data_IF_063253465430
#
_entry.id   IF_063253465430
#
_cell.length_a   1.000
_cell.length_b   1.000
_cell.length_c   1.000
_cell.angle_alpha   90.00
_cell.angle_beta   90.00
_cell.angle_gamma   90.00
#
_symmetry.space_group_name_H-M   'P 1'
#
loop_
_entity.id
_entity.type
_entity.pdbx_description
1 polymer ?
#
# COMPACT_ATOMS: atom_id res chain seq x y z
N UNK A 1 9.73 -32.47 83.07
CA UNK A 1 9.70 -30.85 82.31
C UNK A 1 9.76 -30.92 80.71
N UNK A 2 8.66 -30.27 80.58
CA UNK A 2 8.16 -29.51 79.41
C UNK A 2 7.33 -30.70 78.95
N UNK A 3 5.93 -30.38 78.16
CA UNK A 3 5.58 -29.14 78.46
C UNK A 3 4.49 -28.74 76.58
N UNK A 4 3.71 -28.75 76.35
CA UNK A 4 2.93 -28.02 75.68
C UNK A 4 2.67 -28.33 73.80
N UNK A 5 1.16 -28.72 73.84
CA UNK A 5 0.48 -28.61 72.91
C UNK A 5 0.65 -28.66 71.57
N UNK A 6 -0.63 -29.17 70.42
CA UNK A 6 -0.14 -29.12 69.14
C UNK A 6 -0.57 -27.69 68.25
N UNK A 7 -0.28 -27.16 67.23
CA UNK A 7 -1.20 -26.82 65.78
C UNK A 7 -0.46 -26.35 64.21
N UNK A 8 -0.94 -27.10 63.63
CA UNK A 8 -1.40 -26.35 62.18
C UNK A 8 -0.98 -25.09 61.59
N UNK A 9 0.03 -25.36 60.53
CA UNK A 9 0.15 -24.63 59.76
C UNK A 9 0.08 -25.90 57.59
N UNK A 10 -0.77 -25.29 57.10
CA UNK A 10 -0.73 -25.51 56.16
C UNK A 10 -0.60 -24.57 54.90
N UNK A 11 -0.61 -24.57 53.95
CA UNK A 11 -0.69 -23.75 53.13
C UNK A 11 -0.26 -24.52 51.57
N UNK A 12 -1.18 -24.95 50.58
CA UNK A 12 -1.60 -24.88 49.09
C UNK A 12 -0.50 -24.74 48.60
N UNK A 13 -0.33 -26.28 47.49
CA UNK A 13 -0.42 -26.81 46.50
C UNK A 13 -0.40 -25.61 45.24
N UNK A 14 0.86 -25.63 44.03
CA UNK A 14 0.39 -25.64 42.79
C UNK A 14 1.00 -26.75 41.80
N UNK A 15 0.52 -27.34 41.37
CA UNK A 15 0.56 -28.51 40.22
C UNK A 15 1.00 -27.85 39.20
N UNK A 16 2.66 -28.71 38.97
CA UNK A 16 3.48 -28.02 38.03
C UNK A 16 2.72 -29.09 36.72
N UNK A 17 1.41 -28.58 35.99
CA UNK A 17 1.24 -29.55 34.82
C UNK A 17 2.76 -29.52 33.63
N UNK A 18 2.88 -30.66 33.55
CA UNK A 18 3.54 -31.16 32.32
C UNK A 18 2.78 -30.70 30.79
N UNK A 19 3.53 -30.09 30.07
CA UNK A 19 2.94 -29.30 28.63
C UNK A 19 4.16 -29.69 27.76
N UNK A 20 3.95 -30.37 26.83
CA UNK A 20 5.01 -31.14 25.52
C UNK A 20 4.64 -29.91 24.56
N UNK A 21 6.02 -30.04 23.65
CA UNK A 21 6.00 -28.52 23.32
C UNK A 21 5.11 -27.98 21.97
N UNK A 22 5.17 -27.40 21.36
CA UNK A 22 6.02 -27.20 19.61
C UNK A 22 7.04 -26.20 19.89
N UNK A 23 8.36 -26.88 19.27
CA UNK A 23 9.22 -26.18 18.89
C UNK A 23 8.74 -25.79 17.61
N UNK A 24 8.83 -23.89 17.74
CA UNK A 24 8.57 -23.05 16.83
C UNK A 24 9.58 -22.95 16.15
N UNK A 25 9.41 -24.39 14.77
CA UNK A 25 10.14 -23.70 13.41
C UNK A 25 9.53 -22.73 12.77
N UNK A 26 10.72 -21.22 12.93
CA UNK A 26 10.05 -20.35 12.03
C UNK A 26 11.02 -20.99 11.15
N UNK A 27 9.70 -20.72 10.01
CA UNK A 27 10.05 -21.49 8.63
C UNK A 27 11.00 -19.98 7.90
N UNK A 28 11.46 -21.02 7.21
CA UNK A 28 12.59 -19.99 6.31
C UNK A 28 11.72 -19.31 4.91
N UNK A 29 11.42 -17.95 5.46
CA UNK A 29 11.34 -16.97 4.55
C UNK A 29 12.22 -16.94 3.76
N UNK A 30 12.32 -17.77 3.04
CA UNK A 30 12.90 -17.68 1.72
C UNK A 30 11.57 -17.63 0.80
N UNK A 31 11.40 -16.11 0.63
CA UNK A 31 10.75 -15.73 -0.19
C UNK A 31 12.02 -14.96 -0.86
N UNK A 32 12.18 -15.51 -2.17
CA UNK A 32 13.50 -15.40 -2.90
C UNK A 32 14.06 -13.71 -3.06
N UNK A 33 14.73 -13.36 -2.32
CA UNK A 33 15.64 -12.25 -2.54
C UNK A 33 16.36 -12.26 -3.94
N UNK A 34 16.25 -12.66 -4.67
CA UNK A 34 16.79 -11.98 -6.22
C UNK A 34 16.02 -10.75 -6.67
N UNK A 35 16.07 -9.30 -5.54
CA UNK A 35 15.71 -8.36 -6.50
C UNK A 35 17.21 -7.90 -7.47
N UNK A 36 16.40 -8.58 -8.76
CA UNK A 36 17.27 -8.24 -10.27
C UNK A 36 17.19 -6.98 -9.74
N UNK A 37 18.27 -6.20 -10.78
CA UNK A 37 18.04 -4.85 -11.16
C UNK A 37 16.77 -4.55 -11.57
N UNK A 38 15.78 -5.63 -12.46
CA UNK A 38 14.61 -5.34 -12.86
C UNK A 38 13.88 -4.82 -11.63
N UNK A 39 13.76 -5.26 -10.21
CA UNK A 39 12.61 -5.13 -9.95
C UNK A 39 12.86 -3.81 -8.98
N UNK A 40 14.48 -3.26 -8.96
CA UNK A 40 14.24 -2.03 -8.58
C UNK A 40 14.28 -1.19 -9.07
N UNK A 41 13.98 -1.44 -10.68
CA UNK A 41 13.30 -0.55 -11.69
C UNK A 41 12.15 -0.51 -11.78
N UNK A 42 11.25 -1.59 -11.66
CA UNK A 42 10.27 -1.75 -10.91
C UNK A 42 9.63 -0.66 -10.46
N UNK A 43 10.29 -0.97 -9.12
CA UNK A 43 9.31 -0.46 -7.93
C UNK A 43 9.50 1.34 -8.23
N UNK A 44 10.67 1.23 -8.83
CA UNK A 44 10.90 3.35 -9.01
C UNK A 44 10.22 3.51 -10.19
N UNK A 45 8.97 2.91 -10.96
CA UNK A 45 8.28 3.22 -12.18
C UNK A 45 7.20 3.61 -11.40
N UNK A 46 7.14 2.27 -10.94
CA UNK A 46 5.73 2.70 -9.87
C UNK A 46 5.48 3.69 -8.83
N UNK A 47 6.68 4.33 -8.61
CA UNK A 47 6.59 5.09 -7.91
C UNK A 47 6.61 6.38 -8.43
N UNK A 48 7.75 6.23 -9.68
CA UNK A 48 7.22 7.59 -10.69
C UNK A 48 5.93 8.02 -10.88
N UNK A 49 5.22 7.02 -11.82
CA UNK A 49 3.86 6.76 -11.61
C UNK A 49 2.80 7.40 -10.78
N UNK A 50 3.22 6.66 -9.72
CA UNK A 50 1.86 7.08 -8.41
C UNK A 50 2.35 8.74 -7.97
N UNK A 51 3.49 8.93 -7.89
CA UNK A 51 4.23 10.63 -7.62
C UNK A 51 3.34 11.53 -8.56
N UNK A 52 3.63 11.34 -9.95
CA UNK A 52 2.71 12.14 -11.17
C UNK A 52 1.17 12.15 -10.60
N UNK A 53 1.16 10.90 -10.58
CA UNK A 53 -0.74 10.89 -10.64
C UNK A 53 -1.22 11.66 -9.06
N UNK A 54 -0.81 11.49 -7.98
CA UNK A 54 -1.08 12.26 -6.82
C UNK A 54 -1.11 14.12 -7.45
N UNK A 55 0.09 14.15 -7.87
CA UNK A 55 0.17 15.44 -8.22
C UNK A 55 -0.94 16.17 -9.33
N UNK A 56 -1.07 15.29 -10.27
CA UNK A 56 -2.42 15.86 -11.12
C UNK A 56 -3.40 15.44 -10.19
N UNK A 57 -4.07 14.64 -9.41
CA UNK A 57 -5.68 14.99 -9.00
C UNK A 57 -5.24 15.68 -7.60
N UNK A 58 -4.14 16.50 -7.19
CA UNK A 58 -4.35 17.52 -6.36
C UNK A 58 -4.38 19.07 -7.15
N UNK A 59 -3.70 19.05 -8.50
CA UNK A 59 -4.42 20.07 -9.56
C UNK A 59 -5.66 19.64 -10.34
N UNK A 60 -6.19 18.90 -10.04
CA UNK A 60 -7.10 18.98 -10.31
C UNK A 60 -8.86 19.34 -9.78
N UNK A 61 -7.82 18.97 -8.03
CA UNK A 61 -8.63 19.53 -7.20
C UNK A 61 -8.62 20.53 -6.55
N UNK A 62 -8.07 21.75 -7.04
CA UNK A 62 -7.29 23.07 -6.63
C UNK A 62 -8.36 23.76 -7.84
N UNK A 63 -8.14 23.09 -8.99
CA UNK A 63 -8.79 23.93 -9.87
C UNK A 63 -10.49 23.71 -9.91
N UNK A 64 -11.25 22.28 -9.29
CA UNK A 64 -12.47 22.22 -9.19
C UNK A 64 -12.82 23.07 -7.53
N UNK A 65 -11.74 23.64 -6.96
CA UNK A 65 -12.61 24.35 -5.72
C UNK A 65 -12.70 25.95 -5.92
N UNK A 66 -11.19 26.63 -7.10
CA UNK A 66 -11.46 27.85 -7.49
C UNK A 66 -12.17 28.14 -8.43
N UNK A 67 -12.35 29.69 -8.87
CA UNK A 67 -13.36 30.03 -9.76
C UNK A 67 -12.73 29.65 -11.19
N UNK A 68 -13.32 29.58 -11.92
CA UNK A 68 -13.14 29.19 -13.31
C UNK A 68 -11.96 29.77 -13.97
N UNK A 69 -10.50 29.82 -14.08
CA UNK A 69 -9.57 30.40 -14.37
C UNK A 69 -9.05 29.56 -15.53
N UNK A 70 -9.03 30.24 -16.56
CA UNK A 70 -8.36 29.28 -17.85
C UNK A 70 -6.71 28.89 -17.99
N UNK A 71 -5.66 29.54 -16.86
CA UNK A 71 -4.80 29.02 -16.81
C UNK A 71 -4.43 27.95 -15.87
N UNK A 72 -5.51 27.37 -15.06
CA UNK A 72 -5.53 26.48 -14.35
C UNK A 72 -5.72 25.09 -14.94
N UNK A 73 -6.69 24.82 -15.87
CA UNK A 73 -6.76 24.05 -17.11
C UNK A 73 -5.70 24.10 -17.85
N UNK A 74 -4.76 24.57 -18.33
CA UNK A 74 -3.44 24.53 -18.77
C UNK A 74 -2.42 23.62 -18.10
N UNK A 75 -2.38 23.76 -16.65
CA UNK A 75 -1.66 23.42 -16.11
C UNK A 75 -2.00 21.68 -15.64
N UNK A 76 -2.98 21.59 -15.21
CA UNK A 76 -4.04 20.29 -15.40
C UNK A 76 -3.85 19.49 -16.49
N UNK A 77 -4.03 20.03 -17.66
CA UNK A 77 -3.67 19.58 -18.98
C UNK A 77 -2.06 18.84 -19.17
N UNK A 78 -1.00 19.75 -18.85
CA UNK A 78 0.18 19.71 -18.69
C UNK A 78 0.65 18.53 -17.96
N UNK A 79 0.50 18.33 -16.69
CA UNK A 79 0.39 17.62 -15.27
C UNK A 79 -0.59 15.59 -16.02
N UNK A 80 -1.94 15.55 -16.88
CA UNK A 80 -1.96 14.96 -17.64
C UNK A 80 -0.84 14.15 -17.94
N UNK A 81 -0.18 15.28 -19.04
CA UNK A 81 0.89 14.23 -19.79
C UNK A 81 2.22 13.73 -19.40
N UNK A 82 2.42 14.67 -17.89
CA UNK A 82 2.95 13.62 -16.98
C UNK A 82 2.63 12.91 -16.76
N UNK A 83 1.94 12.38 -16.32
CA UNK A 83 1.06 11.34 -15.60
C UNK A 83 1.32 9.65 -16.76
N UNK A 84 1.01 10.21 -18.20
CA UNK A 84 0.93 8.87 -19.72
C UNK A 84 1.79 8.92 -19.49
N UNK A 85 3.08 9.93 -19.69
CA UNK A 85 4.58 9.57 -19.82
C UNK A 85 5.15 8.63 -19.14
N UNK A 86 4.68 8.94 -17.48
CA UNK A 86 5.43 7.68 -16.61
C UNK A 86 4.48 6.21 -16.40
N UNK A 87 3.13 6.40 -16.98
CA UNK A 87 2.44 5.09 -17.25
C UNK A 87 3.02 4.46 -18.18
N UNK A 88 3.66 5.16 -19.19
CA UNK A 88 3.90 4.02 -20.43
C UNK A 88 5.14 2.31 -20.06
N UNK A 89 6.33 2.74 -19.37
CA UNK A 89 6.58 1.87 -19.06
C UNK A 89 5.94 0.26 -18.10
N UNK A 90 5.16 0.77 -17.78
CA UNK A 90 3.95 0.29 -16.62
C UNK A 90 2.53 -0.26 -17.64
N UNK A 91 2.23 0.84 -18.67
CA UNK A 91 0.75 0.13 -19.46
C UNK A 91 0.41 -1.13 -19.49
N UNK A 92 1.11 -1.92 -19.11
CA UNK A 92 0.47 -3.49 -19.59
C UNK A 92 0.34 -4.48 -17.86
N UNK A 93 0.29 -3.65 -17.26
CA UNK A 93 0.01 -3.95 -15.89
C UNK A 93 -1.25 -4.17 -15.29
N UNK A 94 -2.32 -5.15 -14.42
CA UNK A 94 -3.24 -5.64 -14.38
C UNK A 94 -3.64 -4.17 -13.05
N UNK A 95 -4.98 -3.40 -13.14
CA UNK A 95 -5.19 -2.81 -12.15
C UNK A 95 -6.63 -3.55 -11.39
N UNK A 96 -7.33 -4.28 -12.07
CA UNK A 96 -8.55 -4.97 -11.95
C UNK A 96 -9.73 -4.43 -12.68
N UNK A 97 -10.90 -5.09 -12.71
CA UNK A 97 -12.06 -4.69 -13.48
C UNK A 97 -11.58 -5.19 -15.37
N UNK A 98 -10.62 -6.21 -15.60
CA UNK A 98 -10.13 -6.75 -16.85
C UNK A 98 -9.25 -5.47 -17.66
N UNK A 99 -8.82 -4.42 -16.83
CA UNK A 99 -8.11 -3.72 -17.62
C UNK A 99 -7.05 -3.56 -17.33
N UNK A 100 -5.70 -2.69 -18.27
CA UNK A 100 -4.80 -2.59 -17.76
C UNK A 100 -4.83 -1.03 -17.61
N UNK A 101 -3.24 -0.86 -16.69
CA UNK A 101 -2.53 0.43 -16.05
C UNK A 101 -3.04 1.76 -17.13
N UNK A 102 -2.26 1.43 -18.14
CA UNK A 102 -2.70 2.14 -19.31
C UNK A 102 -4.37 2.38 -19.85
N UNK A 103 -5.39 1.97 -19.67
CA UNK A 103 -6.37 1.64 -20.35
C UNK A 103 -7.14 2.51 -19.13
N UNK A 104 -7.11 2.16 -18.07
CA UNK A 104 -7.26 3.04 -16.66
C UNK A 104 -7.24 4.43 -16.24
N UNK A 105 -5.87 5.01 -17.29
CA UNK A 105 -4.72 5.78 -16.84
C UNK A 105 -5.42 7.28 -18.29
N UNK A 106 -5.62 6.40 -19.06
CA UNK A 106 -6.32 7.04 -20.29
C UNK A 106 -7.56 7.64 -20.05
N UNK A 107 -8.62 6.29 -19.39
CA UNK A 107 -10.22 6.90 -19.08
C UNK A 107 -10.04 7.61 -17.56
N UNK A 108 -9.28 7.49 -16.90
CA UNK A 108 -9.19 8.67 -16.08
C UNK A 108 -8.85 10.08 -16.29
N UNK A 109 -8.20 9.95 -17.15
CA UNK A 109 -7.71 11.68 -18.16
C UNK A 109 -8.88 12.27 -18.83
N UNK A 110 -9.74 11.37 -19.36
CA UNK A 110 -11.00 11.76 -19.95
C UNK A 110 -12.03 11.58 -19.00
N UNK A 111 -12.06 11.90 -18.00
CA UNK A 111 -12.87 11.77 -16.89
C UNK A 111 -14.05 10.98 -16.62
N UNK A 112 -13.70 9.35 -16.97
CA UNK A 112 -14.47 8.31 -16.95
C UNK A 112 -14.95 7.77 -15.55
N UNK A 113 -15.90 7.71 -15.31
CA UNK A 113 -16.44 7.25 -14.06
C UNK A 113 -15.62 6.08 -13.25
N UNK A 114 -15.02 6.26 -12.15
CA UNK A 114 -14.18 5.20 -11.36
C UNK A 114 -12.86 4.96 -11.66
N UNK A 115 -12.50 5.54 -13.09
CA UNK A 115 -11.08 5.27 -13.80
C UNK A 115 -10.34 5.63 -12.56
N UNK A 116 -10.33 6.64 -12.24
CA UNK A 116 -9.98 7.31 -11.16
C UNK A 116 -9.48 6.64 -9.57
N UNK A 117 -10.56 5.60 -9.41
CA UNK A 117 -10.20 5.11 -8.11
C UNK A 117 -9.66 3.78 -8.80
N UNK A 118 -9.70 3.06 -9.92
CA UNK A 118 -8.72 2.50 -10.11
C UNK A 118 -6.95 2.40 -10.22
N UNK A 119 -7.07 3.44 -10.86
CA UNK A 119 -5.48 3.89 -10.60
C UNK A 119 -4.68 4.21 -9.22
N UNK A 120 -5.70 4.90 -8.31
CA UNK A 120 -5.52 5.02 -6.94
C UNK A 120 -5.64 3.57 -6.49
N UNK A 121 -5.99 2.87 -6.57
CA UNK A 121 -6.42 1.56 -5.85
C UNK A 121 -5.06 0.74 -6.18
N UNK A 122 -4.49 1.01 -7.64
CA UNK A 122 -3.45 0.52 -8.00
C UNK A 122 -1.56 0.89 -7.37
N UNK A 123 -1.98 2.51 -6.98
CA UNK A 123 -0.72 2.56 -6.34
C UNK A 123 -0.83 2.19 -4.54
N UNK A 124 -2.20 2.61 -4.09
CA UNK A 124 -2.32 1.52 -2.58
C UNK A 124 -2.02 0.12 -2.87
N UNK A 125 -2.30 -0.58 -3.47
CA UNK A 125 -1.84 -1.95 -3.75
C UNK A 125 -0.44 -2.20 -3.77
N UNK A 126 0.35 -1.50 -3.91
CA UNK A 126 1.53 -1.32 -4.52
C UNK A 126 2.32 -0.04 -3.36
N UNK A 127 1.33 0.10 -2.29
CA UNK A 127 2.43 0.57 -1.09
C UNK A 127 2.55 2.22 -1.08
N UNK A 128 2.39 3.00 -2.37
CA UNK A 128 2.09 4.27 -2.71
C UNK A 128 1.21 5.16 -2.35
N UNK A 129 0.15 4.52 -1.28
CA UNK A 129 -0.65 5.63 -1.11
C UNK A 129 -0.87 6.78 0.02
N UNK A 130 0.61 7.03 0.24
CA UNK A 130 0.90 8.39 0.89
C UNK A 130 1.26 9.20 -0.54
N UNK A 131 1.19 9.11 -1.36
CA UNK A 131 1.69 9.74 -2.56
C UNK A 131 0.35 10.18 -3.30
N UNK A 132 -0.51 9.58 -2.52
CA UNK A 132 -1.58 9.88 -3.49
C UNK A 132 -2.91 11.02 -2.94
N UNK A 133 -1.37 11.20 -1.40
CA UNK A 133 -2.40 12.97 -0.47
C UNK A 133 -1.76 14.20 -1.24
#
# INVERSE_FOLDING_TARGET
MNGRGPRRGGTRARVLLGAVLPVLALGVFAAGCSSGPDDRTLADRRQNYCTQLGQWQREMNEEAAEEPDPTGYDEVAGQAENVLDAMRPLRDEPVGGGRTLGEATAAAVRGEDGAGGLIAGYCDKNGFETLMR
#
